data_IF_304783431568
#
_entry.id   IF_304783431568
#
_cell.length_a   1.000
_cell.length_b   1.000
_cell.length_c   1.000
_cell.angle_alpha   90.00
_cell.angle_beta   90.00
_cell.angle_gamma   90.00
#
_symmetry.space_group_name_H-M   'P 1'
#
loop_
_entity.id
_entity.type
_entity.pdbx_description
1 polymer ?
#
# COMPACT_ATOMS: atom_id res chain seq x y z
N UNK A 1 -7.03 11.91 3.93
CA UNK A 1 -7.10 10.74 5.64
C UNK A 1 -5.04 10.82 6.20
N UNK A 2 -5.35 10.66 7.51
CA UNK A 2 -4.23 10.25 7.94
C UNK A 2 -4.36 9.15 8.63
N UNK A 3 -3.67 8.74 8.75
CA UNK A 3 -3.35 6.98 9.85
C UNK A 3 -1.97 7.04 10.28
N UNK A 4 -1.93 6.95 11.82
CA UNK A 4 -0.71 7.19 11.75
C UNK A 4 -0.42 6.57 13.08
N UNK A 5 0.68 5.45 13.21
CA UNK A 5 0.65 4.43 14.53
C UNK A 5 -0.24 3.59 14.36
N UNK A 6 -1.20 3.16 12.81
CA UNK A 6 -2.43 2.58 13.47
C UNK A 6 -2.48 0.80 12.86
N UNK A 7 -3.04 0.02 13.63
CA UNK A 7 -3.36 -1.49 13.49
C UNK A 7 -4.81 -1.54 12.59
N UNK A 8 -4.32 -1.64 11.09
CA UNK A 8 -5.25 -1.30 10.36
C UNK A 8 -4.89 -2.80 9.58
N UNK A 9 -5.99 -3.74 10.29
CA UNK A 9 -5.81 -5.16 10.45
C UNK A 9 -7.46 -5.61 9.89
N UNK A 10 -7.04 -6.33 8.70
CA UNK A 10 -8.81 -7.05 7.82
C UNK A 10 -9.59 -5.61 7.30
N UNK A 11 -9.13 -4.42 7.11
CA UNK A 11 -9.79 -2.96 6.62
C UNK A 11 -9.67 -3.80 4.93
N UNK A 12 -11.28 -2.86 5.14
CA UNK A 12 -11.45 -2.92 3.04
C UNK A 12 -11.47 -1.47 2.33
N UNK A 13 -10.22 -1.10 1.53
CA UNK A 13 -9.99 0.24 1.02
C UNK A 13 -10.38 -0.24 -0.36
N UNK A 14 -10.90 -0.91 -0.55
CA UNK A 14 -11.46 -1.28 -2.07
C UNK A 14 -12.35 -0.42 -2.48
N UNK A 15 -11.92 0.18 -3.81
CA UNK A 15 -12.93 1.41 -4.77
C UNK A 15 -12.30 2.42 -3.84
N UNK A 16 -12.08 2.81 -2.83
CA UNK A 16 -11.85 3.66 -1.98
C UNK A 16 -10.87 5.18 -2.65
N UNK A 17 -11.44 6.06 -2.91
CA UNK A 17 -10.12 7.93 -2.92
C UNK A 17 -9.54 7.72 -1.93
N UNK A 18 -8.09 7.96 -1.88
CA UNK A 18 -7.32 8.21 -0.69
C UNK A 18 -6.24 9.08 -0.98
N UNK A 19 -6.15 9.31 -2.31
CA UNK A 19 -5.14 9.97 -3.06
C UNK A 19 -4.56 11.48 -2.13
N UNK A 20 -3.78 11.66 -2.18
CA UNK A 20 -2.24 12.27 -1.30
C UNK A 20 -2.66 12.19 0.32
N UNK A 21 -3.33 11.25 0.66
CA UNK A 21 -3.05 10.59 1.85
C UNK A 21 -1.96 10.18 2.63
N UNK A 22 -1.81 10.55 4.19
CA UNK A 22 -0.18 9.87 5.13
C UNK A 22 -1.09 8.84 5.90
N UNK A 23 -0.15 7.57 5.25
CA UNK A 23 -0.84 6.41 6.12
C UNK A 23 0.66 5.82 6.46
N UNK A 24 1.23 6.55 7.49
CA UNK A 24 2.39 6.22 8.03
C UNK A 24 2.28 5.45 9.45
N UNK A 25 4.18 4.48 9.51
CA UNK A 25 4.03 3.49 10.38
C UNK A 25 2.97 2.67 10.96
N UNK A 26 2.36 2.08 9.94
CA UNK A 26 0.95 1.76 10.35
C UNK A 26 1.00 -0.07 9.27
N UNK A 27 0.41 -0.95 10.59
CA UNK A 27 0.16 -2.58 10.34
C UNK A 27 -1.06 -2.34 9.50
N UNK A 28 -0.93 -3.11 8.26
CA UNK A 28 -1.90 -3.28 6.87
C UNK A 28 -2.33 -4.55 7.17
N UNK A 29 -1.57 -5.69 7.97
CA UNK A 29 -2.09 -7.20 8.05
C UNK A 29 -3.28 -7.24 6.87
N UNK A 30 -3.49 -8.19 6.06
CA UNK A 30 -4.63 -8.22 5.80
C UNK A 30 -5.81 -7.82 5.09
N UNK A 31 -5.32 -6.14 4.80
CA UNK A 31 -5.94 -5.24 4.79
C UNK A 31 -6.27 -5.38 3.10
N UNK A 32 -7.51 -5.11 2.39
CA UNK A 32 -7.84 -5.29 1.45
C UNK A 32 -7.94 -3.97 0.19
N UNK A 33 -6.89 -4.18 -0.71
CA UNK A 33 -6.92 -3.17 -1.94
C UNK A 33 -6.97 -3.65 -2.97
N UNK A 34 -8.03 -2.87 -3.68
CA UNK A 34 -8.54 -3.12 -5.44
C UNK A 34 -9.38 -1.90 -5.76
N UNK A 35 -9.05 -1.85 -7.19
CA UNK A 35 -9.96 -0.25 -7.53
C UNK A 35 -9.92 0.83 -6.70
N UNK A 36 -8.45 1.01 -5.77
CA UNK A 36 -8.21 1.67 -5.19
C UNK A 36 -7.23 2.75 -5.80
N UNK A 37 -7.45 3.93 -5.38
CA UNK A 37 -6.73 5.30 -5.71
C UNK A 37 -6.16 5.37 -4.75
N UNK A 38 -4.62 5.43 -4.65
CA UNK A 38 -3.71 5.59 -4.09
C UNK A 38 -2.58 6.45 -4.37
N UNK A 39 -3.11 7.28 -5.71
CA UNK A 39 -2.27 8.34 -6.21
C UNK A 39 -1.63 9.38 -5.12
N UNK A 40 0.03 8.85 -4.85
CA UNK A 40 0.42 10.00 -4.26
C UNK A 40 0.38 10.16 -2.40
N UNK A 41 -0.27 8.89 -2.12
CA UNK A 41 -0.07 8.27 -0.65
C UNK A 41 1.44 7.97 -0.46
N UNK A 42 1.48 8.23 1.07
CA UNK A 42 2.36 8.23 1.48
C UNK A 42 2.52 7.05 2.76
N UNK A 43 3.30 5.75 2.16
CA UNK A 43 3.26 4.56 3.18
C UNK A 43 4.29 4.58 3.72
N UNK A 44 4.90 5.57 4.33
CA UNK A 44 6.35 5.00 4.35
C UNK A 44 6.30 4.91 5.73
N UNK A 45 7.42 3.54 6.09
CA UNK A 45 7.20 2.45 7.36
C UNK A 45 6.00 2.13 7.99
N UNK A 46 5.00 1.69 6.74
CA UNK A 46 4.18 1.25 7.28
C UNK A 46 4.60 -0.05 6.31
N UNK A 47 3.87 -1.20 6.78
CA UNK A 47 4.02 -2.79 6.91
C UNK A 47 3.00 -3.40 6.81
N UNK A 48 3.02 -4.96 6.42
CA UNK A 48 2.11 -5.50 5.66
C UNK A 48 1.01 -5.87 4.58
N UNK A 49 1.12 -4.26 4.12
CA UNK A 49 0.09 -3.93 2.62
C UNK A 49 0.15 -5.46 1.50
N UNK A 50 -0.85 -5.69 0.91
CA UNK A 50 -0.65 -6.25 0.11
C UNK A 50 -1.88 -5.49 -0.81
N UNK A 51 -0.83 -4.66 -1.87
CA UNK A 51 -1.02 -3.83 -3.48
C UNK A 51 -0.85 -4.59 -4.36
N UNK A 52 -1.75 -4.84 -5.21
CA UNK A 52 -1.37 -5.28 -6.52
C UNK A 52 -1.45 -3.89 -7.10
N UNK A 53 -0.45 -3.42 -8.02
CA UNK A 53 -0.05 -2.32 -8.28
C UNK A 53 -0.70 -2.30 -9.98
N UNK A 54 -0.97 -3.47 -10.51
CA UNK A 54 -2.11 -3.27 -11.77
C UNK A 54 -3.39 -2.97 -11.19
N UNK A 55 -3.94 -3.59 -9.94
CA UNK A 55 -5.31 -2.94 -9.70
C UNK A 55 -5.52 -1.94 -9.37
N UNK A 56 -4.33 -1.10 -8.83
CA UNK A 56 -4.36 0.15 -7.86
C UNK A 56 -3.93 1.21 -8.59
N UNK A 57 -4.36 2.45 -8.35
CA UNK A 57 -3.52 3.38 -8.91
C UNK A 57 -2.39 4.02 -7.90
N UNK A 58 -1.75 3.49 -8.10
CA UNK A 58 -0.01 4.02 -6.79
C UNK A 58 0.65 4.94 -7.58
N UNK A 59 0.39 5.66 -8.82
CA UNK A 59 1.34 6.87 -9.03
C UNK A 59 1.78 7.51 -7.86
N UNK A 60 2.82 8.12 -7.50
CA UNK A 60 3.36 9.05 -7.05
C UNK A 60 3.76 8.37 -5.29
N UNK A 61 3.19 7.08 -5.20
CA UNK A 61 3.11 7.17 -3.83
C UNK A 61 4.06 6.80 -3.00
N UNK A 62 4.25 6.31 -1.99
CA UNK A 62 6.22 6.63 -1.30
C UNK A 62 5.71 5.02 -0.76
N UNK A 63 6.94 4.86 -0.75
CA UNK A 63 6.81 3.28 -0.10
C UNK A 63 8.56 3.00 0.69
N UNK A 64 8.58 2.10 2.03
CA UNK A 64 9.73 1.88 2.12
C UNK A 64 10.47 1.07 1.43
N UNK A 65 11.91 1.03 1.04
CA UNK A 65 12.46 0.60 -0.09
C UNK A 65 12.46 -1.34 0.29
N UNK A 66 12.17 -1.89 1.24
CA UNK A 66 12.45 -3.18 1.72
C UNK A 66 10.88 -3.53 1.67
N UNK A 67 10.05 -2.85 2.35
CA UNK A 67 8.40 -3.45 1.81
C UNK A 67 7.75 -3.16 0.81
N UNK A 68 8.57 -2.60 -0.38
CA UNK A 68 8.16 -2.02 -1.54
C UNK A 68 7.98 -3.37 -2.68
N UNK A 69 9.26 -4.17 -2.21
CA UNK A 69 9.57 -5.62 -2.76
C UNK A 69 7.87 -5.90 -3.02
N UNK A 70 7.32 -6.28 -1.92
CA UNK A 70 5.53 -6.90 -2.05
C UNK A 70 4.95 -6.93 -3.30
N UNK A 71 5.49 -5.21 -3.47
CA UNK A 71 4.36 -4.97 -4.86
C UNK A 71 4.81 -5.24 -6.02
N UNK A 72 5.81 -5.75 -6.22
CA UNK A 72 6.66 -6.83 -7.47
C UNK A 72 5.76 -8.02 -7.60
N UNK A 73 5.20 -8.58 -6.40
CA UNK A 73 4.54 -10.21 -6.91
C UNK A 73 3.82 -10.04 -7.93
N UNK A 74 2.87 -8.72 -8.20
CA UNK A 74 1.70 -8.26 -8.61
C UNK A 74 2.41 -8.84 -10.70
N UNK A 75 3.84 -8.65 -10.64
CA UNK A 75 4.59 -8.76 -11.60
C UNK A 75 4.90 -9.91 -12.39
N UNK A 76 4.91 -10.69 -11.80
CA UNK A 76 5.12 -12.35 -11.88
C UNK A 76 6.55 -12.67 -12.33
N UNK A 77 7.13 -11.71 -11.85
CA UNK A 77 8.74 -11.26 -11.91
C UNK A 77 9.85 -12.63 -11.03
N UNK A 78 10.86 -13.13 -11.25
CA UNK A 78 11.54 -13.43 -9.73
C UNK A 78 12.49 -12.17 -9.43
N UNK A 79 12.79 -11.86 -8.27
CA UNK A 79 13.75 -11.11 -7.05
C UNK A 79 15.29 -12.18 -6.94
N UNK A 80 15.89 -11.47 -7.01
CA UNK A 80 17.55 -11.59 -7.27
C UNK A 80 18.25 -10.51 -5.94
N UNK A 81 19.14 -11.24 -5.41
CA UNK A 81 20.17 -10.51 -4.07
C UNK A 81 20.93 -9.28 -5.25
#
# INVERSE_FOLDING_TARGET
LVLDECKLHDVDFREGNFAGSIMIYSDFSHSLFMRTNLQGVDFSESTAYSIDVLENNVKKAKFSRYEALSLLESLGIELVD
#
